data_IF_782733508708
#
_entry.id   IF_782733508708
#
_cell.length_a   1.000
_cell.length_b   1.000
_cell.length_c   1.000
_cell.angle_alpha   90.00
_cell.angle_beta   90.00
_cell.angle_gamma   90.00
#
_symmetry.space_group_name_H-M   'P 1'
#
loop_
_entity.id
_entity.type
_entity.pdbx_description
1 polymer ?
#
# COMPACT_ATOMS: atom_id res chain seq x y z
N UNK A 1 9.60 0.74 13.55
CA UNK A 1 8.72 0.11 14.24
C UNK A 1 9.19 -1.02 13.87
N UNK A 2 8.21 -1.71 15.15
CA UNK A 2 8.10 -3.60 15.56
C UNK A 2 6.89 -3.41 15.20
N UNK A 3 6.39 -4.46 14.58
CA UNK A 3 5.29 -5.37 13.86
C UNK A 3 4.94 -6.89 14.68
N UNK A 4 4.13 -6.99 15.28
CA UNK A 4 3.88 -8.48 15.81
C UNK A 4 2.93 -8.79 14.87
N UNK A 5 3.21 -10.22 14.05
CA UNK A 5 2.28 -10.17 13.16
C UNK A 5 2.37 -12.20 13.26
N UNK A 6 0.91 -12.90 13.62
CA UNK A 6 0.54 -13.79 13.67
C UNK A 6 2.15 -14.83 14.38
N UNK A 7 2.78 -14.05 15.72
CA UNK A 7 3.76 -14.64 16.73
C UNK A 7 4.97 -14.54 15.63
N UNK A 8 5.14 -13.71 15.07
CA UNK A 8 6.65 -13.21 13.92
C UNK A 8 6.78 -11.80 14.24
N UNK A 9 7.87 -11.74 15.09
CA UNK A 9 8.19 -10.08 15.33
C UNK A 9 9.16 -9.99 13.79
N UNK A 10 8.13 -8.87 13.19
CA UNK A 10 9.02 -8.29 12.26
C UNK A 10 9.18 -6.75 12.53
N UNK A 11 10.45 -6.72 12.17
CA UNK A 11 11.66 -5.20 12.85
C UNK A 11 11.33 -4.47 11.18
N UNK A 12 10.38 -3.75 11.16
CA UNK A 12 11.21 -2.36 10.17
C UNK A 12 12.14 -1.01 10.98
N UNK A 13 13.35 -0.98 9.74
CA UNK A 13 13.80 -0.08 10.24
C UNK A 13 13.09 1.32 9.59
N UNK A 14 12.91 2.36 10.91
CA UNK A 14 11.56 3.63 10.60
C UNK A 14 12.19 4.42 9.28
N UNK A 15 13.55 4.49 8.88
CA UNK A 15 14.02 4.65 7.31
C UNK A 15 13.86 4.07 6.63
N UNK A 16 13.83 3.09 6.70
CA UNK A 16 13.27 2.11 5.50
C UNK A 16 11.80 2.35 5.07
N UNK A 17 11.12 2.14 6.01
CA UNK A 17 9.54 2.58 5.81
C UNK A 17 9.08 4.06 5.38
N UNK A 18 10.23 4.85 5.79
CA UNK A 18 10.31 6.49 5.34
C UNK A 18 10.36 6.77 4.10
N UNK A 19 11.42 5.80 3.36
CA UNK A 19 12.05 6.07 1.81
C UNK A 19 10.78 5.17 1.32
N UNK A 20 10.66 3.92 1.17
CA UNK A 20 9.26 3.39 1.10
C UNK A 20 7.93 4.22 0.70
N UNK A 21 7.22 5.32 1.49
CA UNK A 21 6.29 5.82 1.78
C UNK A 21 6.83 7.08 0.87
N UNK A 22 7.98 7.31 0.58
CA UNK A 22 8.23 8.55 -0.09
C UNK A 22 8.02 8.22 -1.70
N UNK A 23 8.61 7.37 -1.73
CA UNK A 23 8.71 6.50 -3.28
C UNK A 23 7.69 6.41 -3.61
N UNK A 24 6.46 5.68 -2.97
CA UNK A 24 5.02 5.15 -3.04
C UNK A 24 4.08 6.54 -3.74
N UNK A 25 4.05 7.55 -2.68
CA UNK A 25 3.82 8.67 -2.72
C UNK A 25 3.91 9.93 -3.68
N UNK A 26 5.48 9.70 -4.19
CA UNK A 26 6.14 10.51 -5.43
C UNK A 26 5.23 9.91 -6.66
N UNK A 27 5.76 8.65 -6.91
CA UNK A 27 5.31 8.07 -7.96
C UNK A 27 3.63 7.98 -8.20
N UNK A 28 2.78 7.69 -7.10
CA UNK A 28 1.66 8.12 -7.27
C UNK A 28 1.25 9.35 -7.48
N UNK A 29 1.67 10.25 -7.20
CA UNK A 29 1.63 12.11 -7.65
C UNK A 29 2.12 11.95 -8.94
N UNK A 30 3.02 11.72 -9.43
CA UNK A 30 3.13 12.22 -10.68
C UNK A 30 2.33 11.18 -11.70
N UNK A 31 1.81 9.96 -11.71
CA UNK A 31 0.86 9.66 -12.65
C UNK A 31 -0.20 9.99 -12.30
N UNK A 32 -0.86 10.48 -11.20
CA UNK A 32 -1.99 11.43 -11.34
C UNK A 32 -1.95 12.97 -11.73
N UNK A 33 -0.82 13.19 -11.92
CA UNK A 33 -0.55 14.53 -12.39
C UNK A 33 -0.47 14.14 -14.49
N UNK A 34 0.03 13.43 -14.52
CA UNK A 34 0.29 13.05 -15.77
C UNK A 34 -1.46 12.53 -16.55
N UNK A 35 -2.35 11.92 -15.81
CA UNK A 35 -3.84 11.08 -15.57
C UNK A 35 -4.52 12.42 -16.03
N UNK A 36 -4.59 13.56 -14.75
CA UNK A 36 -5.14 14.30 -15.20
C UNK A 36 -4.92 15.74 -16.54
N UNK A 37 -3.46 15.61 -16.48
CA UNK A 37 -3.22 15.97 -17.89
C UNK A 37 -3.54 16.39 -19.37
N UNK A 38 -3.41 14.83 -19.20
CA UNK A 38 -4.08 14.18 -20.38
C UNK A 38 -5.77 13.96 -20.31
N UNK A 39 -6.32 14.12 -18.87
CA UNK A 39 -7.50 13.90 -19.45
C UNK A 39 -7.61 12.02 -19.21
N UNK A 40 -6.60 11.33 -18.74
CA UNK A 40 -6.79 9.92 -18.51
C UNK A 40 -7.13 9.54 -17.28
N UNK A 41 -8.46 10.12 -16.00
CA UNK A 41 -8.48 10.01 -14.39
C UNK A 41 -8.51 8.39 -14.86
N UNK A 42 -9.29 7.53 -15.59
CA UNK A 42 -9.62 6.40 -15.44
C UNK A 42 -8.49 5.27 -15.21
N UNK A 43 -7.16 5.99 -16.10
CA UNK A 43 -5.79 5.21 -15.85
C UNK A 43 -5.55 5.10 -14.57
N UNK A 44 -5.23 6.22 -14.06
CA UNK A 44 -4.82 6.47 -12.86
C UNK A 44 -5.92 5.23 -12.32
N UNK A 45 -7.05 5.28 -11.55
CA UNK A 45 -7.74 4.45 -10.94
C UNK A 45 -7.65 3.53 -11.14
N UNK A 46 -7.12 2.52 -12.41
CA UNK A 46 -6.68 1.49 -13.04
C UNK A 46 -5.60 1.02 -12.28
N UNK A 47 -3.71 1.97 -12.23
CA UNK A 47 -2.99 1.95 -11.74
C UNK A 47 -2.96 1.75 -10.14
N UNK A 48 -4.01 2.30 -9.46
CA UNK A 48 -4.05 2.51 -8.10
C UNK A 48 -4.97 1.04 -7.85
N UNK A 49 -5.84 0.25 -8.81
CA UNK A 49 -6.30 -0.74 -8.33
C UNK A 49 -5.40 -2.14 -8.63
N UNK A 50 -4.28 -1.96 -9.65
CA UNK A 50 -3.62 -2.97 -10.05
C UNK A 50 -2.65 -2.79 -9.10
N UNK A 51 -2.29 -2.01 -8.39
CA UNK A 51 -1.15 -1.82 -7.36
C UNK A 51 -1.33 -2.37 -5.84
N UNK A 52 -2.98 -2.02 -5.74
CA UNK A 52 -3.49 -2.71 -4.24
C UNK A 52 -3.43 -4.37 -4.56
N UNK A 53 -4.12 -4.43 -5.84
CA UNK A 53 -3.83 -6.39 -6.04
C UNK A 53 -2.80 -6.87 -5.91
N UNK A 54 -1.62 -6.54 -6.23
CA UNK A 54 -0.14 -6.98 -6.60
C UNK A 54 0.49 -6.73 -5.36
N UNK A 55 0.17 -5.36 -4.45
CA UNK A 55 0.63 -5.59 -3.17
C UNK A 55 0.12 -6.52 -2.28
N UNK A 56 -1.41 -6.78 -2.70
CA UNK A 56 -2.26 -7.75 -1.53
C UNK A 56 -1.40 -9.16 -1.91
N UNK A 57 -1.38 -9.45 -3.25
CA UNK A 57 -0.81 -11.03 -3.55
C UNK A 57 0.67 -10.90 -3.03
N UNK A 58 1.42 -10.25 -2.87
CA UNK A 58 2.83 -10.30 -2.37
C UNK A 58 2.72 -10.16 -1.03
N UNK A 59 2.17 -9.63 0.05
CA UNK A 59 1.99 -10.10 1.03
C UNK A 59 1.23 -11.53 1.23
N UNK A 60 0.18 -11.87 0.36
CA UNK A 60 0.27 -13.60 0.72
C UNK A 60 0.72 -14.60 0.63
N UNK A 61 2.25 -14.17 -0.55
CA UNK A 61 3.20 -14.95 -0.50
C UNK A 61 4.34 -14.92 0.70
N UNK A 62 4.41 -13.38 1.28
CA UNK A 62 5.02 -13.64 2.10
C UNK A 62 4.42 -13.85 3.70
N UNK A 63 3.09 -14.22 4.16
CA UNK A 63 2.29 -14.84 5.27
C UNK A 63 0.91 -14.69 4.96
N UNK A 64 0.34 -15.64 4.72
CA UNK A 64 -1.31 -15.30 4.20
C UNK A 64 -2.07 -14.38 4.97
N UNK A 65 -1.92 -14.26 6.48
CA UNK A 65 -2.73 -13.98 7.51
C UNK A 65 -1.84 -12.19 7.34
N UNK A 66 -1.13 -11.73 6.67
CA UNK A 66 -1.01 -10.16 6.34
C UNK A 66 -1.90 -9.66 5.63
N UNK A 67 -2.64 -10.35 4.59
CA UNK A 67 -3.83 -9.90 4.16
C UNK A 67 -5.28 -9.43 5.05
N UNK A 68 -5.13 -9.91 6.38
CA UNK A 68 -6.46 -9.99 6.85
C UNK A 68 -5.95 -8.31 7.54
N UNK A 69 -4.48 -8.24 7.50
CA UNK A 69 -4.42 -6.73 8.12
C UNK A 69 -4.92 -5.49 7.56
N UNK A 70 -4.95 -5.88 6.45
CA UNK A 70 -5.24 -4.65 5.09
C UNK A 70 -6.69 -4.29 5.33
N UNK A 71 -7.54 -5.53 5.34
CA UNK A 71 -9.09 -5.69 5.80
C UNK A 71 -9.02 -5.13 7.36
N UNK A 72 -8.25 -5.10 7.49
CA UNK A 72 -8.55 -4.32 9.18
C UNK A 72 -8.15 -2.84 9.67
N UNK A 73 -7.12 -2.78 9.12
CA UNK A 73 -7.05 -1.09 8.31
C UNK A 73 -8.23 -0.61 7.64
N UNK A 74 -8.65 -1.08 7.00
CA UNK A 74 -9.43 -0.10 6.11
C UNK A 74 -10.89 -0.48 7.39
N UNK A 75 -11.57 -1.21 7.78
CA UNK A 75 -12.54 -1.38 9.08
C UNK A 75 -12.08 -0.31 10.35
N UNK A 76 -10.66 -0.07 10.80
CA UNK A 76 -10.32 0.77 11.77
C UNK A 76 -10.73 2.44 11.19
N UNK A 77 -10.70 2.44 9.75
CA UNK A 77 -10.60 4.08 9.42
C UNK A 77 -11.71 4.83 8.96
N UNK A 78 -13.11 3.60 9.08
CA UNK A 78 -14.75 3.91 8.94
C UNK A 78 -14.77 3.91 10.18
N UNK A 79 -14.46 3.92 11.76
CA UNK A 79 -14.99 3.96 13.03
C UNK A 79 -14.25 5.43 13.51
N UNK A 80 -13.30 5.90 12.70
CA UNK A 80 -13.13 7.09 13.52
C UNK A 80 -13.30 8.22 12.49
#
# INVERSE_FOLDING_TARGET
>A
MEINMSGRRIILKANDVEIAFKLVNSFLSSVRDSAVSHGKMPMYLTTLAAMYVASANALKTIDPDLTKIISKMQEDKDND
#
